data_IF_064063430199
#
_entry.id   IF_064063430199
#
_cell.length_a   1.000
_cell.length_b   1.000
_cell.length_c   1.000
_cell.angle_alpha   90.00
_cell.angle_beta   90.00
_cell.angle_gamma   90.00
#
_symmetry.space_group_name_H-M   'P 1'
#
loop_
_entity.id
_entity.type
_entity.pdbx_description
1 polymer ?
#
# COMPACT_ATOMS: atom_id res chain seq x y z
N UNK A 1 12.28 -32.01 54.78
CA UNK A 1 11.54 -30.78 54.53
C UNK A 1 12.32 -30.38 53.02
N UNK A 2 11.58 -30.74 52.25
CA UNK A 2 12.23 -30.08 50.74
C UNK A 2 11.52 -28.58 51.05
N UNK A 3 12.12 -27.20 50.60
CA UNK A 3 11.60 -26.00 50.58
C UNK A 3 10.82 -26.00 48.25
N UNK A 4 9.45 -25.79 48.75
CA UNK A 4 8.70 -25.58 47.13
C UNK A 4 9.11 -24.36 47.06
N UNK A 5 9.65 -24.01 45.71
CA UNK A 5 10.28 -22.99 44.98
C UNK A 5 8.88 -23.02 43.85
N UNK A 6 8.35 -21.94 44.43
CA UNK A 6 7.13 -21.21 43.54
C UNK A 6 7.84 -20.81 42.00
N UNK A 7 7.03 -21.09 41.01
CA UNK A 7 7.34 -20.50 39.83
C UNK A 7 7.48 -19.10 39.68
N UNK A 8 7.96 -18.17 38.90
CA UNK A 8 7.98 -16.64 38.68
C UNK A 8 6.74 -16.59 38.23
N UNK A 9 5.82 -15.21 38.69
CA UNK A 9 4.74 -15.35 38.02
C UNK A 9 5.01 -14.39 37.11
N UNK A 10 4.18 -14.23 35.95
CA UNK A 10 3.80 -14.22 34.54
C UNK A 10 3.46 -13.09 34.44
N UNK A 11 3.93 -11.65 34.51
CA UNK A 11 3.47 -10.64 34.19
C UNK A 11 2.78 -10.69 33.06
N UNK A 12 1.44 -9.87 33.03
CA UNK A 12 0.28 -9.51 32.15
C UNK A 12 1.01 -8.96 30.52
N UNK A 13 1.25 -9.37 29.62
CA UNK A 13 1.36 -9.40 28.17
C UNK A 13 0.43 -8.10 28.42
N UNK A 14 1.26 -6.71 28.41
CA UNK A 14 0.62 -5.28 27.83
C UNK A 14 -0.21 -5.28 26.64
N UNK A 15 -1.60 -4.92 26.82
CA UNK A 15 -2.49 -5.45 25.60
C UNK A 15 -1.74 -4.47 24.58
N UNK A 16 -1.67 -4.92 23.34
CA UNK A 16 -1.11 -3.98 21.82
C UNK A 16 -2.12 -3.10 21.66
N UNK A 17 -1.57 -1.81 21.50
CA UNK A 17 -2.70 -0.54 21.48
C UNK A 17 -3.32 -1.34 20.15
N UNK A 18 -4.44 -1.30 19.75
CA UNK A 18 -4.69 -1.13 18.42
C UNK A 18 -4.01 -0.68 17.54
N UNK A 19 -4.05 -0.58 15.99
CA UNK A 19 -3.22 0.08 14.99
C UNK A 19 -4.03 1.00 14.69
N UNK A 20 -3.86 2.44 14.75
CA UNK A 20 -4.16 3.91 14.18
C UNK A 20 -4.74 3.28 12.69
N UNK A 21 -6.39 3.59 12.57
CA UNK A 21 -6.76 3.54 11.25
C UNK A 21 -6.29 4.75 10.15
N UNK A 22 -5.92 4.10 8.70
CA UNK A 22 -5.15 5.13 7.89
C UNK A 22 -5.54 6.63 7.33
N UNK A 23 -5.13 7.00 7.86
CA UNK A 23 -5.16 8.67 7.60
C UNK A 23 -5.95 8.83 6.13
N UNK A 24 -7.10 9.58 6.26
CA UNK A 24 -8.07 9.49 4.59
C UNK A 24 -7.68 11.04 3.72
N UNK A 25 -7.19 10.73 3.16
CA UNK A 25 -7.17 12.14 2.36
C UNK A 25 -7.67 11.72 0.97
N UNK A 26 -8.63 13.37 0.39
CA UNK A 26 -8.88 12.80 -1.00
C UNK A 26 -8.45 12.74 -2.14
N UNK A 27 -6.94 13.62 -1.82
CA UNK A 27 -6.38 13.50 -3.53
C UNK A 27 -5.08 14.13 -2.83
N UNK A 28 -3.86 13.63 -3.93
CA UNK A 28 -2.53 13.38 -3.90
C UNK A 28 -2.22 15.08 -3.43
N UNK A 29 -2.83 16.38 -3.35
CA UNK A 29 -2.34 17.59 -3.23
C UNK A 29 -2.40 17.64 -1.77
N UNK A 30 -3.95 17.16 -1.08
CA UNK A 30 -4.30 16.98 0.14
C UNK A 30 -3.21 16.20 0.83
N UNK A 31 -2.41 14.58 -0.12
CA UNK A 31 -1.32 13.89 0.74
C UNK A 31 0.07 14.83 0.78
N UNK A 32 -0.21 15.66 0.01
CA UNK A 32 0.95 16.41 -0.31
C UNK A 32 0.94 17.65 0.50
N UNK A 33 0.23 17.74 1.07
CA UNK A 33 0.21 18.73 2.19
C UNK A 33 0.99 18.42 4.12
N UNK A 34 -0.05 17.38 3.68
CA UNK A 34 0.16 16.53 4.86
C UNK A 34 1.57 15.94 5.09
N UNK A 35 2.53 15.97 4.29
CA UNK A 35 3.46 14.99 3.87
C UNK A 35 4.50 16.61 3.80
N UNK A 36 4.08 17.58 4.11
CA UNK A 36 5.56 18.59 4.44
C UNK A 36 5.95 18.69 5.61
N UNK A 37 5.28 18.76 6.41
CA UNK A 37 5.59 18.93 8.11
C UNK A 37 6.68 17.97 8.23
N UNK A 38 6.57 16.64 7.72
CA UNK A 38 7.16 15.49 8.28
C UNK A 38 8.42 15.43 7.21
N UNK A 39 8.39 16.11 6.21
CA UNK A 39 9.58 16.08 5.14
C UNK A 39 10.33 17.47 5.40
N UNK A 40 9.83 18.33 6.21
CA UNK A 40 10.49 19.67 6.88
C UNK A 40 11.15 18.96 8.15
N UNK A 41 10.57 18.30 8.72
CA UNK A 41 11.19 17.53 9.87
C UNK A 41 12.40 16.74 9.95
N UNK A 42 12.37 15.84 9.00
CA UNK A 42 13.33 14.87 8.45
C UNK A 42 14.50 15.66 7.86
N UNK A 43 14.19 16.64 7.60
CA UNK A 43 15.22 17.49 6.82
C UNK A 43 16.09 18.28 7.55
N UNK A 44 15.68 18.71 8.89
CA UNK A 44 16.19 19.75 9.62
C UNK A 44 17.19 18.47 10.50
N UNK A 45 17.06 17.70 10.40
CA UNK A 45 16.97 16.21 11.70
C UNK A 45 18.71 15.59 10.74
N UNK A 46 18.32 15.88 9.35
CA UNK A 46 19.21 15.03 8.55
C UNK A 46 18.79 13.31 8.13
N UNK A 47 17.79 12.95 8.62
CA UNK A 47 16.74 11.72 7.83
C UNK A 47 17.06 11.87 6.93
N UNK A 48 16.65 10.01 6.53
CA UNK A 48 16.08 10.14 5.46
C UNK A 48 14.81 9.72 5.01
N UNK A 49 14.05 10.03 4.20
CA UNK A 49 12.82 9.11 4.51
C UNK A 49 12.02 8.80 3.06
N UNK A 50 11.82 8.10 2.95
CA UNK A 50 10.54 7.32 1.68
C UNK A 50 9.71 7.24 1.83
N UNK A 51 8.96 7.62 0.66
CA UNK A 51 7.24 7.38 0.05
C UNK A 51 7.22 6.34 -0.63
N UNK A 52 5.97 4.91 -0.19
CA UNK A 52 5.65 3.95 -1.04
C UNK A 52 4.14 4.76 -1.21
N UNK A 53 4.14 4.98 -2.80
CA UNK A 53 2.74 4.69 -3.72
C UNK A 53 2.28 3.24 -3.84
N UNK A 54 0.96 3.21 -3.55
CA UNK A 54 0.64 1.88 -3.52
C UNK A 54 -1.42 1.87 -4.23
N UNK A 55 -1.02 1.29 -5.46
CA UNK A 55 -2.11 1.13 -6.10
C UNK A 55 -2.90 0.52 -6.38
N UNK A 56 -4.24 -0.19 -6.08
CA UNK A 56 -4.79 -1.40 -5.86
C UNK A 56 -6.22 -1.60 -7.07
N UNK A 57 -6.13 -2.11 -7.90
CA UNK A 57 -7.04 -2.73 -8.69
C UNK A 57 -7.83 -4.09 -8.69
N UNK A 58 -9.31 -3.92 -8.58
CA UNK A 58 -9.93 -5.17 -8.25
C UNK A 58 -10.12 -6.12 -9.72
N UNK A 59 -9.69 -7.20 -9.15
CA UNK A 59 -9.69 -7.96 -10.59
C UNK A 59 -10.96 -8.49 -11.04
N UNK A 60 -11.88 -7.93 -12.22
CA UNK A 60 -12.86 -8.31 -12.49
C UNK A 60 -13.72 -9.72 -12.94
N UNK A 61 -11.94 -9.94 -13.66
CA UNK A 61 -12.25 -11.52 -14.35
C UNK A 61 -12.27 -12.99 -13.34
N UNK A 62 -12.30 -12.43 -11.96
CA UNK A 62 -12.56 -13.66 -11.10
C UNK A 62 -13.69 -13.65 -10.90
N UNK A 63 -15.07 -12.48 -10.35
CA UNK A 63 -15.95 -12.56 -9.82
C UNK A 63 -16.69 -11.60 -10.74
N UNK A 64 -18.03 -11.37 -10.34
CA UNK A 64 -18.61 -10.21 -10.88
C UNK A 64 -17.85 -8.61 -10.47
N UNK A 65 -18.51 -7.69 -11.52
CA UNK A 65 -17.84 -6.32 -11.35
C UNK A 65 -18.07 -5.66 -9.97
N UNK A 66 -17.28 -5.23 -9.46
CA UNK A 66 -17.41 -4.61 -8.06
C UNK A 66 -17.90 -3.55 -7.78
N UNK A 67 -19.00 -3.27 -6.94
CA UNK A 67 -19.71 -2.53 -6.49
C UNK A 67 -18.56 -1.25 -5.66
N UNK A 68 -19.66 -0.33 -5.84
CA UNK A 68 -18.80 1.06 -4.71
C UNK A 68 -18.99 0.31 -3.04
N UNK A 69 -19.95 -0.72 -2.60
CA UNK A 69 -19.93 -1.21 -1.41
C UNK A 69 -18.25 -2.16 -1.12
N UNK A 70 -18.26 -2.58 -2.48
CA UNK A 70 -17.11 -4.20 -2.61
C UNK A 70 -16.15 -2.98 -2.47
N UNK A 71 -15.52 -1.90 -3.64
CA UNK A 71 -14.60 -1.42 -3.15
C UNK A 71 -13.72 -0.50 -2.12
N UNK A 72 -14.86 -0.02 -1.15
CA UNK A 72 -14.52 0.58 -0.07
C UNK A 72 -14.45 -0.59 1.02
N UNK A 73 -14.83 -1.76 0.57
CA UNK A 73 -14.57 -2.97 1.92
C UNK A 73 -13.53 -3.60 1.61
N UNK A 74 -12.93 -3.58 0.25
CA UNK A 74 -11.48 -4.11 0.13
C UNK A 74 -10.35 -2.95 0.34
N UNK A 75 -10.86 -1.51 0.03
CA UNK A 75 -10.08 -0.57 0.60
C UNK A 75 -9.79 -0.56 2.27
N UNK A 76 -10.74 -0.75 3.15
CA UNK A 76 -10.83 -1.17 4.27
C UNK A 76 -9.60 -1.83 5.29
N UNK A 77 -10.59 -3.30 4.41
CA UNK A 77 -9.74 -4.66 4.33
C UNK A 77 -8.14 -4.49 4.32
N UNK A 78 -7.35 -4.12 3.42
CA UNK A 78 -6.02 -3.72 2.81
C UNK A 78 -5.43 -2.65 3.58
N UNK A 79 -6.10 -1.46 3.80
CA UNK A 79 -5.76 -0.52 4.98
C UNK A 79 -5.53 -1.01 6.10
N UNK A 80 -6.28 -1.77 6.92
CA UNK A 80 -6.05 -2.64 7.89
C UNK A 80 -4.82 -3.40 7.44
N UNK A 81 -4.97 -4.32 7.11
CA UNK A 81 -3.82 -5.27 6.84
C UNK A 81 -2.56 -4.19 6.97
N UNK A 82 -2.40 -3.14 5.75
CA UNK A 82 -1.28 -2.68 5.56
C UNK A 82 -0.59 -2.08 6.55
N UNK A 83 -1.60 -1.51 7.80
CA UNK A 83 -1.00 -1.16 8.92
C UNK A 83 -0.39 -1.94 9.93
N UNK A 84 -1.00 -2.96 9.87
CA UNK A 84 -0.32 -4.70 10.64
C UNK A 84 1.32 -4.84 10.24
N UNK A 85 1.63 -4.05 8.76
CA UNK A 85 2.83 -4.81 7.90
C UNK A 85 3.66 -3.90 8.56
N UNK A 86 3.66 -2.22 8.72
CA UNK A 86 4.23 -1.04 8.76
C UNK A 86 4.43 -0.96 10.43
N UNK A 87 5.55 -0.17 10.63
CA UNK A 87 6.33 0.61 12.29
C UNK A 87 5.19 1.31 12.59
N UNK A 88 4.72 1.75 13.73
CA UNK A 88 4.62 2.73 14.12
C UNK A 88 4.60 4.07 14.17
N UNK A 89 5.68 4.20 13.76
CA UNK A 89 6.50 5.30 13.60
C UNK A 89 6.30 5.55 11.92
N UNK A 90 5.67 4.72 11.10
CA UNK A 90 5.83 4.67 9.72
C UNK A 90 3.80 5.42 9.37
N UNK A 91 3.97 6.19 9.05
CA UNK A 91 2.27 6.84 8.76
C UNK A 91 2.08 6.70 7.00
N UNK A 92 0.42 6.21 7.46
CA UNK A 92 -0.44 4.95 6.43
C UNK A 92 -1.16 6.36 6.02
N UNK A 93 -1.24 6.47 4.65
CA UNK A 93 -2.88 7.08 4.07
C UNK A 93 -3.43 6.68 3.44
N UNK A 94 -5.03 6.71 3.51
CA UNK A 94 -5.65 6.26 2.08
C UNK A 94 -5.86 7.49 1.25
N UNK A 95 -5.29 7.38 0.11
CA UNK A 95 -6.09 8.33 -1.04
C UNK A 95 -6.94 8.40 -2.08
N UNK A 96 -7.89 9.01 -2.06
CA UNK A 96 -9.24 8.81 -2.92
C UNK A 96 -9.88 7.22 -2.45
N UNK A 97 -10.24 6.43 -3.54
CA UNK A 97 -11.01 5.02 -3.05
C UNK A 97 -9.95 4.20 -2.84
N UNK A 98 -8.67 4.39 -4.11
CA UNK A 98 -7.64 2.20 -4.31
C UNK A 98 -6.39 2.98 -3.81
N UNK A 99 -6.12 4.36 -4.00
CA UNK A 99 -4.84 4.74 -3.21
C UNK A 99 -4.15 4.44 -1.92
N UNK A 100 -2.98 4.08 -1.77
CA UNK A 100 -2.30 4.48 -0.57
C UNK A 100 -0.95 4.79 -0.41
N UNK A 101 -0.23 5.89 0.27
CA UNK A 101 0.58 5.62 0.60
C UNK A 101 1.40 5.78 1.72
N UNK A 102 2.46 5.24 1.92
CA UNK A 102 3.15 5.05 3.09
C UNK A 102 4.29 5.96 3.20
N UNK A 103 4.25 6.55 4.27
CA UNK A 103 6.29 7.60 4.12
C UNK A 103 6.64 6.66 5.45
N UNK A 104 7.80 6.64 5.32
CA UNK A 104 8.63 5.76 5.82
C UNK A 104 9.79 6.33 6.42
N UNK A 105 10.73 5.75 7.66
CA UNK A 105 11.78 6.65 8.34
C UNK A 105 12.77 6.06 7.50
N UNK A 106 13.45 6.07 6.57
CA UNK A 106 14.45 4.84 6.24
C UNK A 106 14.85 5.50 4.61
N UNK A 107 15.82 4.80 4.43
CA UNK A 107 17.14 4.77 3.69
C UNK A 107 16.62 4.26 2.37
N UNK A 108 17.63 4.15 1.09
CA UNK A 108 16.94 3.43 0.50
C UNK A 108 16.74 1.88 0.35
N UNK A 109 17.65 1.57 0.54
CA UNK A 109 17.55 -0.56 1.33
C UNK A 109 16.76 -0.46 1.90
N UNK A 110 16.57 0.13 3.38
CA UNK A 110 15.52 -0.33 4.22
C UNK A 110 13.48 -0.26 3.08
N UNK A 111 13.89 0.79 2.50
CA UNK A 111 12.57 1.39 2.10
C UNK A 111 12.30 -0.01 0.57
N UNK A 112 13.39 -0.75 0.08
CA UNK A 112 13.15 -1.88 -0.68
C UNK A 112 12.71 -2.61 0.11
N UNK A 113 13.45 -2.63 1.20
CA UNK A 113 13.04 -4.38 2.24
C UNK A 113 11.55 -4.26 2.13
N UNK A 114 10.89 -2.89 2.66
CA UNK A 114 9.98 -2.92 3.00
C UNK A 114 8.73 -2.84 1.77
N UNK A 115 9.21 -2.46 0.85
CA UNK A 115 8.47 -2.37 -0.59
C UNK A 115 8.17 -3.96 -1.00
N UNK A 116 9.53 -4.84 -0.98
CA UNK A 116 9.28 -6.09 -1.26
C UNK A 116 8.22 -6.57 -0.83
N UNK A 117 8.35 -6.48 0.80
CA UNK A 117 7.23 -7.29 2.03
C UNK A 117 5.99 -7.01 1.66
N UNK A 118 5.57 -5.42 1.74
CA UNK A 118 4.02 -5.48 1.51
C UNK A 118 4.11 -5.60 0.02
N UNK A 119 4.52 -5.83 -0.85
CA UNK A 119 4.31 -6.49 -2.40
C UNK A 119 4.25 -7.63 -1.81
N UNK A 120 4.54 -8.83 -1.64
CA UNK A 120 4.15 -10.13 -1.37
C UNK A 120 2.92 -10.34 0.07
N UNK A 121 2.86 -9.32 1.10
CA UNK A 121 1.62 -9.82 1.77
C UNK A 121 0.55 -9.15 1.70
N UNK A 122 0.30 -7.87 1.31
CA UNK A 122 -0.94 -7.22 0.26
C UNK A 122 -1.59 -8.16 -1.01
N UNK A 123 -0.68 -9.02 -1.45
CA UNK A 123 -1.49 -9.88 -2.13
C UNK A 123 -2.18 -11.09 -2.15
N UNK A 124 -3.54 -11.63 -2.31
CA UNK A 124 -4.04 -12.15 -1.64
C UNK A 124 -5.91 -11.74 -1.80
N UNK A 125 -6.76 -13.51 -1.39
CA UNK A 125 -8.00 -12.97 -1.26
C UNK A 125 -8.24 -11.99 -0.11
N UNK A 126 -9.14 -10.97 -0.14
CA UNK A 126 -10.14 -10.22 0.76
C UNK A 126 -11.68 -10.99 0.56
N UNK A 127 -11.86 -11.31 1.82
CA UNK A 127 -12.93 -11.94 2.08
C UNK A 127 -14.06 -10.98 2.35
N UNK A 128 -14.95 -10.81 1.45
CA UNK A 128 -15.80 -9.77 2.05
C UNK A 128 -17.50 -10.64 2.15
N UNK A 129 -17.36 -11.22 3.47
CA UNK A 129 -18.81 -11.70 3.83
C UNK A 129 -18.72 -13.56 3.10
N UNK A 130 -19.35 -13.96 1.68
CA UNK A 130 -19.93 -14.56 1.10
C UNK A 130 -19.19 -14.93 0.34
N UNK A 131 -18.30 -13.63 -0.14
CA UNK A 131 -17.72 -13.38 -1.61
C UNK A 131 -16.31 -13.48 -1.05
N UNK A 132 -15.17 -13.15 -2.14
CA UNK A 132 -13.57 -13.01 -1.98
C UNK A 132 -13.70 -12.05 -3.12
N UNK A 133 -12.69 -10.96 -2.88
CA UNK A 133 -11.93 -10.19 -3.97
C UNK A 133 -10.51 -10.21 -4.21
N UNK A 134 -10.48 -10.40 -5.63
CA UNK A 134 -8.70 -10.56 -6.02
C UNK A 134 -8.58 -9.27 -6.43
N UNK A 135 -7.19 -8.95 -5.84
CA UNK A 135 -6.68 -7.74 -6.38
C UNK A 135 -5.42 -7.77 -6.65
N UNK A 136 -5.04 -6.78 -7.78
CA UNK A 136 -3.93 -6.75 -8.24
C UNK A 136 -2.61 -5.44 -7.50
N UNK A 137 -1.90 -5.39 -7.03
CA UNK A 137 -0.89 -4.40 -5.71
C UNK A 137 0.20 -4.02 -7.20
N UNK A 138 0.25 -2.57 -7.48
CA UNK A 138 1.55 -1.96 -7.34
C UNK A 138 1.83 -1.04 -6.98
N UNK A 139 3.36 -1.29 -6.51
CA UNK A 139 4.10 -0.35 -5.68
C UNK A 139 5.00 0.29 -6.21
N UNK A 140 4.87 1.64 -6.11
CA UNK A 140 6.19 2.58 -6.45
C UNK A 140 6.37 3.20 -5.43
N UNK A 141 8.13 3.35 -5.53
CA UNK A 141 8.97 4.08 -4.27
C UNK A 141 10.00 5.13 -4.23
N UNK A 142 9.80 6.36 -3.97
CA UNK A 142 10.53 7.34 -4.12
C UNK A 142 11.26 7.66 -2.91
N UNK A 143 12.35 8.25 -2.50
CA UNK A 143 13.45 8.35 -1.83
C UNK A 143 13.19 10.37 -1.23
N UNK A 144 13.04 10.64 -0.22
CA UNK A 144 13.45 12.33 -0.19
C UNK A 144 15.02 12.57 -0.41
N UNK A 145 15.34 12.66 -1.66
CA UNK A 145 17.10 13.55 -1.91
C UNK A 145 16.37 14.78 -2.42
N UNK A 146 17.81 15.06 -2.82
CA UNK A 146 17.91 16.86 -3.19
C UNK A 146 16.62 17.09 -4.33
N UNK A 147 16.62 15.86 -5.06
CA UNK A 147 16.07 16.32 -6.77
C UNK A 147 14.34 16.01 -6.56
N UNK A 148 13.78 15.50 -5.28
CA UNK A 148 12.59 15.05 -5.17
C UNK A 148 12.55 16.04 -3.53
N UNK A 149 12.72 17.40 -3.08
CA UNK A 149 12.74 17.55 -1.76
C UNK A 149 11.19 18.65 -1.66
N UNK A 150 10.44 18.77 -2.24
CA UNK A 150 9.17 19.39 -2.05
C UNK A 150 8.27 18.22 -1.94
N UNK A 151 7.13 18.42 -1.58
CA UNK A 151 5.94 17.19 -1.27
C UNK A 151 5.57 16.41 -2.59
N UNK A 152 5.32 17.41 -3.36
CA UNK A 152 4.79 17.02 -4.89
C UNK A 152 5.69 16.05 -5.47
N UNK A 153 7.09 16.52 -5.18
CA UNK A 153 8.00 15.84 -6.45
C UNK A 153 8.23 14.56 -5.69
N UNK A 154 7.93 14.18 -4.52
CA UNK A 154 8.31 13.08 -3.83
C UNK A 154 7.18 12.51 -4.16
N UNK A 155 5.80 12.60 -4.10
CA UNK A 155 4.31 11.56 -4.59
C UNK A 155 4.66 11.63 -6.26
N UNK A 156 5.04 12.13 -7.18
CA UNK A 156 5.29 12.20 -8.24
C UNK A 156 5.84 11.06 -8.57
N UNK A 157 7.39 11.62 -8.20
CA UNK A 157 8.21 10.12 -8.26
C UNK A 157 8.02 8.71 -8.01
N UNK A 158 7.27 8.57 -6.71
CA UNK A 158 6.67 7.45 -6.24
C UNK A 158 5.37 7.12 -7.45
N UNK A 159 4.67 7.69 -7.61
CA UNK A 159 3.83 7.52 -8.65
C UNK A 159 4.25 7.17 -10.39
N UNK A 160 4.92 7.64 -10.45
CA UNK A 160 6.16 7.73 -11.75
C UNK A 160 6.61 6.10 -11.28
N UNK A 161 7.21 5.92 -10.58
CA UNK A 161 7.75 4.57 -10.58
C UNK A 161 6.95 3.20 -10.54
N UNK A 162 5.90 3.10 -10.10
CA UNK A 162 4.94 3.01 -10.07
C UNK A 162 4.29 2.12 -12.04
N UNK A 163 4.27 3.37 -12.93
CA UNK A 163 4.28 2.86 -14.23
C UNK A 163 5.30 2.66 -14.69
N UNK A 164 6.51 3.04 -14.60
CA UNK A 164 8.13 2.37 -14.60
C UNK A 164 7.86 0.68 -14.75
N UNK A 165 7.04 0.07 -13.45
CA UNK A 165 7.69 -0.88 -12.93
C UNK A 165 6.32 -1.73 -13.24
N UNK A 166 5.80 -1.14 -13.66
CA UNK A 166 3.99 -1.98 -14.51
C UNK A 166 4.20 -2.70 -15.45
N UNK A 167 4.20 -4.25 -15.50
CA UNK A 167 4.15 -4.88 -16.59
C UNK A 167 3.13 -4.73 -17.81
N UNK A 168 3.92 -3.94 -18.62
CA UNK A 168 2.85 -3.61 -19.97
C UNK A 168 1.85 -4.65 -20.12
N UNK A 169 0.56 -4.13 -20.14
CA UNK A 169 -0.46 -5.37 -20.45
C UNK A 169 -0.25 -5.64 -21.46
N UNK A 170 -0.35 -7.15 -21.56
CA UNK A 170 -0.58 -7.92 -23.08
C UNK A 170 -1.23 -7.27 -24.37
N UNK A 171 -0.90 -6.89 -25.27
CA UNK A 171 -1.75 -6.44 -26.47
C UNK A 171 -3.05 -7.06 -26.70
N UNK A 172 -4.15 -6.10 -26.74
CA UNK A 172 -5.24 -6.94 -27.35
C UNK A 172 -5.12 -7.88 -28.45
N UNK A 173 -5.22 -8.93 -27.98
CA UNK A 173 -5.20 -10.38 -29.14
C UNK A 173 -5.84 -9.46 -30.54
N UNK A 174 -5.01 -9.73 -31.15
CA UNK A 174 -6.07 -9.16 -33.02
C UNK A 174 -7.60 -9.75 -32.89
N UNK A 175 -8.41 -8.88 -32.81
CA UNK A 175 -9.68 -9.17 -33.38
C UNK A 175 -9.59 -10.32 -34.75
N UNK A 176 -9.76 -11.79 -34.32
CA UNK A 176 -9.64 -12.61 -36.02
C UNK A 176 -10.97 -12.21 -36.71
N UNK A 177 -10.44 -11.20 -37.38
CA UNK A 177 -11.54 -10.91 -38.45
C UNK A 177 -12.42 -12.43 -39.00
N UNK A 178 -13.59 -12.79 -38.68
CA UNK A 178 -13.97 -13.87 -39.21
C UNK A 178 -14.20 -13.34 -40.88
N UNK A 179 -13.79 -13.96 -41.65
CA UNK A 179 -13.82 -14.31 -43.44
C UNK A 179 -15.08 -14.52 -43.22
N UNK A 180 -16.13 -14.07 -43.81
CA UNK A 180 -16.87 -14.66 -43.74
C UNK A 180 -16.71 -14.19 -45.81
N UNK A 181 -16.35 -15.11 -46.19
CA UNK A 181 -16.06 -15.07 -47.93
C UNK A 181 -16.80 -16.00 -48.41
N UNK A 182 -18.10 -16.65 -49.18
CA UNK A 182 -18.49 -17.12 -49.82
C UNK A 182 -18.70 -18.15 -50.01
N UNK A 183 -19.99 -18.56 -49.83
CA UNK A 183 -20.55 -19.62 -50.46
C UNK A 183 -22.09 -19.09 -51.77
N UNK A 184 -21.40 -19.03 -53.05
CA UNK A 184 -22.12 -18.91 -53.67
C UNK A 184 -23.16 -20.60 -54.68
#
# INVERSE_FOLDING_TARGET
>A
MPLASSPPDSAPATPRAAPTPPQRVESTMQLEIALIRHLARSRRQGDLMALLWIEVELLTHLGPAPDGGMREAVAQALGARLQHRVRRTDLVFQVGDTGFAVLLDADKAGAELVEKRLSEQLRGPYGMGRSQAHVHISIGLAISSEACRQGSGLVQCAMDDVYTHRPTPPAPAPLAVADAANSV
#
